data_IF_977435911768
#
_entry.id   IF_977435911768
#
_cell.length_a   1.000
_cell.length_b   1.000
_cell.length_c   1.000
_cell.angle_alpha   90.00
_cell.angle_beta   90.00
_cell.angle_gamma   90.00
#
_symmetry.space_group_name_H-M   'P 1'
#
loop_
_entity.id
_entity.type
_entity.pdbx_description
1 polymer ?
#
# COMPACT_ATOMS: atom_id res chain seq x y z
N UNK A 1 38.99 -37.21 -51.24
CA UNK A 1 37.92 -38.19 -50.72
C UNK A 1 37.14 -37.95 -48.98
N UNK A 2 38.23 -38.23 -48.25
CA UNK A 2 38.02 -37.96 -46.83
C UNK A 2 37.99 -36.60 -46.30
N UNK A 3 37.95 -35.82 -46.54
CA UNK A 3 37.94 -34.05 -46.32
C UNK A 3 36.49 -33.34 -46.58
N UNK A 4 36.63 -34.19 -47.75
CA UNK A 4 34.60 -33.74 -48.31
C UNK A 4 33.60 -33.93 -47.12
N UNK A 5 33.51 -35.61 -46.64
CA UNK A 5 32.96 -36.21 -45.96
C UNK A 5 32.69 -35.46 -44.75
N UNK A 6 34.03 -35.15 -44.12
CA UNK A 6 33.79 -34.61 -43.12
C UNK A 6 33.05 -32.94 -43.06
N UNK A 7 33.81 -32.10 -44.09
CA UNK A 7 32.84 -30.92 -43.96
C UNK A 7 31.05 -31.43 -44.09
N UNK A 8 30.89 -32.29 -45.17
CA UNK A 8 29.39 -32.42 -45.15
C UNK A 8 28.92 -33.24 -43.66
N UNK A 9 29.53 -33.57 -43.08
CA UNK A 9 29.25 -34.40 -41.34
C UNK A 9 29.46 -32.72 -40.33
N UNK A 10 30.36 -32.14 -40.30
CA UNK A 10 30.14 -31.09 -39.53
C UNK A 10 28.95 -30.11 -39.93
N UNK A 11 28.39 -29.63 -41.11
CA UNK A 11 27.19 -29.08 -41.61
C UNK A 11 25.90 -29.83 -40.72
N UNK A 12 26.16 -31.35 -40.74
CA UNK A 12 24.59 -31.83 -40.58
C UNK A 12 24.71 -31.86 -39.15
N UNK A 13 25.85 -31.90 -38.32
CA UNK A 13 25.95 -32.09 -36.96
C UNK A 13 25.58 -30.97 -36.42
N UNK A 14 25.48 -29.29 -37.12
CA UNK A 14 25.11 -28.31 -36.40
C UNK A 14 23.81 -27.77 -37.32
N UNK A 15 23.13 -28.17 -38.03
CA UNK A 15 21.75 -28.63 -38.57
C UNK A 15 21.17 -29.49 -37.21
N UNK A 16 21.42 -29.86 -36.98
CA UNK A 16 20.68 -30.62 -35.75
C UNK A 16 20.72 -30.16 -34.29
N UNK A 17 21.28 -29.22 -33.98
CA UNK A 17 21.56 -28.56 -33.00
C UNK A 17 20.75 -26.91 -32.94
N UNK A 18 20.22 -26.24 -33.82
CA UNK A 18 18.99 -25.42 -34.11
C UNK A 18 17.88 -25.37 -33.79
N UNK A 19 17.67 -26.57 -33.94
CA UNK A 19 15.67 -26.58 -33.38
C UNK A 19 15.14 -27.26 -32.19
N UNK A 20 15.92 -27.16 -30.58
CA UNK A 20 15.79 -27.08 -29.50
C UNK A 20 15.45 -25.55 -29.40
N UNK A 21 13.83 -25.20 -29.85
CA UNK A 21 12.95 -24.28 -28.97
C UNK A 21 12.74 -24.53 -28.08
N UNK A 22 13.45 -23.91 -26.66
CA UNK A 22 13.08 -23.54 -25.51
C UNK A 22 12.05 -22.85 -25.07
N UNK A 23 11.29 -23.75 -25.43
CA UNK A 23 9.61 -23.28 -25.33
C UNK A 23 9.49 -23.03 -23.51
N UNK A 24 9.95 -21.55 -22.92
CA UNK A 24 9.83 -21.30 -21.75
C UNK A 24 8.58 -21.31 -21.56
N UNK A 25 8.13 -22.33 -21.01
CA UNK A 25 6.54 -22.65 -20.27
C UNK A 25 6.63 -21.77 -19.15
N UNK A 26 6.47 -20.71 -18.77
CA UNK A 26 6.23 -20.18 -17.70
C UNK A 26 5.08 -20.20 -17.50
N UNK A 27 4.65 -21.77 -16.52
CA UNK A 27 3.25 -21.82 -15.99
C UNK A 27 3.69 -20.72 -14.58
N UNK A 28 3.45 -19.84 -14.94
CA UNK A 28 2.86 -18.67 -13.29
C UNK A 28 1.57 -18.33 -13.11
N UNK A 29 0.95 -20.02 -13.19
CA UNK A 29 -0.30 -19.99 -12.52
C UNK A 29 0.15 -19.40 -10.95
N UNK A 30 -0.15 -18.04 -10.91
CA UNK A 30 -0.78 -17.80 -9.98
C UNK A 30 -2.29 -18.09 -9.22
N UNK A 31 -2.17 -18.71 -8.34
CA UNK A 31 -3.64 -19.40 -8.09
C UNK A 31 -3.85 -17.79 -8.11
N UNK A 32 -5.01 -17.35 -8.69
CA UNK A 32 -5.49 -16.14 -8.12
C UNK A 32 -6.95 -16.62 -6.74
N UNK A 33 -5.90 -16.93 -5.50
CA UNK A 33 -6.25 -16.90 -4.36
C UNK A 33 -7.71 -15.60 -4.24
N UNK A 34 -8.85 -16.52 -5.06
CA UNK A 34 -10.33 -15.31 -4.88
C UNK A 34 -11.01 -16.11 -3.71
N UNK A 35 -9.83 -16.00 -2.53
CA UNK A 35 -10.47 -15.49 -1.15
C UNK A 35 -10.38 -13.90 -0.97
N UNK A 36 -11.74 -13.47 -1.87
CA UNK A 36 -12.37 -12.24 -0.88
C UNK A 36 -12.96 -12.78 0.56
N UNK A 37 -11.87 -12.30 0.93
CA UNK A 37 -12.05 -12.44 2.91
C UNK A 37 -13.07 -11.68 2.76
N UNK A 38 -14.35 -12.25 2.85
CA UNK A 38 -15.57 -11.20 3.05
C UNK A 38 -15.58 -11.04 4.32
N UNK A 39 -15.48 -10.09 4.67
CA UNK A 39 -15.71 -9.58 6.32
C UNK A 39 -17.30 -9.16 6.77
N UNK A 40 -18.06 -10.03 7.24
CA UNK A 40 -19.14 -9.82 7.30
C UNK A 40 -19.96 -8.34 8.09
N UNK A 41 -18.86 -7.79 8.24
CA UNK A 41 -19.22 -6.00 8.95
C UNK A 41 -18.70 -5.58 7.67
N UNK A 42 -19.77 -4.11 7.35
CA UNK A 42 -18.59 -3.10 6.23
C UNK A 42 -19.53 -2.28 6.89
N UNK A 43 -19.11 -0.90 7.02
CA UNK A 43 -19.42 0.64 6.32
C UNK A 43 -18.99 1.30 5.59
N UNK A 44 -19.27 2.68 5.25
CA UNK A 44 -18.98 3.45 4.53
C UNK A 44 -18.29 4.76 5.38
N UNK A 45 -17.21 5.74 4.86
CA UNK A 45 -16.52 6.14 5.63
C UNK A 45 -17.71 7.52 5.84
N UNK A 46 -18.60 7.83 4.82
CA UNK A 46 -19.51 8.75 4.31
C UNK A 46 -20.18 8.42 6.32
N UNK A 47 -20.73 7.48 6.55
CA UNK A 47 -20.80 7.01 7.89
C UNK A 47 -21.27 7.72 8.68
N UNK A 48 -19.76 8.17 8.88
CA UNK A 48 -18.75 9.02 9.92
C UNK A 48 -18.59 10.39 9.56
N UNK A 49 -19.49 10.59 8.81
CA UNK A 49 -19.57 12.30 8.72
C UNK A 49 -18.14 12.78 7.75
N UNK A 50 -17.89 12.05 6.84
CA UNK A 50 -16.81 12.37 5.53
C UNK A 50 -17.36 13.04 4.66
N UNK A 51 -16.58 13.73 4.28
CA UNK A 51 -16.67 14.65 2.80
C UNK A 51 -15.51 14.47 2.16
N UNK A 52 -15.95 13.86 0.66
CA UNK A 52 -15.05 13.54 -0.64
C UNK A 52 -14.59 14.68 -0.83
N UNK A 53 -14.54 16.12 -0.53
CA UNK A 53 -14.60 17.13 -1.02
C UNK A 53 -13.04 17.72 -1.38
N UNK A 54 -12.12 17.31 -1.10
CA UNK A 54 -10.45 17.67 -1.15
C UNK A 54 -10.43 18.64 -0.25
N UNK A 55 -11.81 19.43 0.41
CA UNK A 55 -11.60 20.44 1.42
C UNK A 55 -11.34 19.89 3.09
N UNK A 56 -12.35 19.18 3.03
CA UNK A 56 -13.09 18.95 4.82
C UNK A 56 -11.96 18.36 5.22
N UNK A 57 -11.30 18.57 6.43
CA UNK A 57 -10.50 17.41 7.17
C UNK A 57 -10.83 16.18 7.56
N UNK A 58 -10.89 14.82 6.78
CA UNK A 58 -11.79 13.93 7.48
C UNK A 58 -10.97 13.40 8.45
N UNK A 59 -9.63 13.70 8.99
CA UNK A 59 -9.04 12.92 10.21
C UNK A 59 -10.04 11.96 11.02
N UNK A 60 -11.21 12.83 11.69
CA UNK A 60 -12.08 12.51 12.54
C UNK A 60 -12.96 11.63 12.02
N UNK A 61 -13.54 11.46 10.96
CA UNK A 61 -14.22 10.67 10.80
C UNK A 61 -13.73 9.51 10.31
N UNK A 62 -12.19 9.50 9.33
CA UNK A 62 -11.42 8.07 9.68
C UNK A 62 -11.35 7.26 10.97
N UNK A 63 -10.71 8.38 12.50
CA UNK A 63 -10.59 7.56 13.38
C UNK A 63 -12.20 7.16 14.30
N UNK A 64 -13.32 7.87 14.23
CA UNK A 64 -14.65 7.56 14.49
C UNK A 64 -14.74 6.15 13.90
N UNK A 65 -14.84 5.75 12.72
CA UNK A 65 -15.01 5.09 11.78
C UNK A 65 -14.26 3.87 12.30
N UNK A 66 -13.31 3.56 12.21
CA UNK A 66 -11.89 2.61 12.84
C UNK A 66 -12.04 2.39 14.29
N UNK A 67 -12.73 3.03 15.14
CA UNK A 67 -13.02 2.92 16.68
C UNK A 67 -14.72 2.47 16.43
N UNK A 68 -14.92 2.89 15.85
CA UNK A 68 -16.76 1.50 15.65
C UNK A 68 -16.03 0.33 15.11
N UNK A 69 -15.62 0.06 13.94
CA UNK A 69 -14.75 -1.39 13.22
C UNK A 69 -14.27 -1.79 14.25
N UNK A 70 -13.70 -1.80 14.80
CA UNK A 70 -13.15 -2.66 16.13
C UNK A 70 -14.14 -3.51 17.17
N UNK A 71 -15.54 -3.09 17.38
CA UNK A 71 -16.04 -3.93 17.81
C UNK A 71 -16.60 -5.47 17.07
N UNK A 72 -15.82 -5.08 15.89
CA UNK A 72 -16.16 -6.26 15.15
C UNK A 72 -14.75 -7.51 14.85
N UNK A 73 -13.28 -6.65 15.21
CA UNK A 73 -12.27 -7.38 15.34
C UNK A 73 -12.49 -8.86 15.69
N UNK A 74 -13.31 -9.12 16.82
CA UNK A 74 -13.45 -10.80 17.10
C UNK A 74 -14.74 -11.09 16.87
N UNK A 75 -15.26 -11.03 15.40
CA UNK A 75 -16.60 -11.17 14.94
C UNK A 75 -16.06 -11.57 13.31
N UNK A 76 -14.71 -11.72 13.01
CA UNK A 76 -14.29 -12.23 11.67
C UNK A 76 -13.84 -10.53 11.05
N UNK A 77 -13.88 -9.69 11.76
CA UNK A 77 -13.47 -8.46 11.16
C UNK A 77 -14.40 -7.85 10.25
N UNK A 78 -14.13 -6.61 10.02
CA UNK A 78 -15.01 -5.49 9.40
C UNK A 78 -13.94 -4.97 7.93
N UNK A 79 -14.80 -4.39 7.27
CA UNK A 79 -14.41 -3.34 5.85
C UNK A 79 -15.02 -2.10 6.16
N UNK A 80 -13.76 -1.36 5.87
CA UNK A 80 -14.35 0.06 5.76
C UNK A 80 -14.13 0.83 4.06
N UNK A 81 -15.10 1.02 3.82
CA UNK A 81 -15.45 1.23 2.60
C UNK A 81 -15.31 2.74 1.83
N UNK A 82 -14.23 3.19 1.15
CA UNK A 82 -13.89 4.74 0.92
C UNK A 82 -14.50 4.73 -0.64
N UNK A 83 -15.61 5.54 -0.64
CA UNK A 83 -16.37 5.29 -2.11
C UNK A 83 -15.44 6.54 -2.83
N UNK A 84 -16.23 6.95 -4.21
CA UNK A 84 -15.15 7.52 -5.57
C UNK A 84 -15.45 9.00 -4.50
N UNK A 85 -14.30 9.94 -4.88
CA UNK A 85 -14.55 11.07 -4.07
C UNK A 85 -12.72 11.29 -3.53
N UNK A 86 -12.33 12.92 -3.06
CA UNK A 86 -11.44 12.81 -2.67
C UNK A 86 -11.18 13.23 -1.21
N UNK A 87 -10.46 12.29 -0.54
CA UNK A 87 -10.71 12.43 1.04
C UNK A 87 -9.48 13.19 1.77
N UNK A 88 -9.33 14.22 1.91
CA UNK A 88 -8.65 14.91 2.50
C UNK A 88 -8.16 14.22 4.18
N UNK A 89 -6.92 13.79 4.71
CA UNK A 89 -6.81 13.45 6.04
C UNK A 89 -5.16 13.24 6.33
N UNK A 90 -5.43 13.66 7.87
CA UNK A 90 -4.32 13.06 8.75
C UNK A 90 -3.99 11.97 8.65
N UNK A 91 -2.88 11.50 9.63
CA UNK A 91 -2.79 10.20 9.65
C UNK A 91 -3.96 10.07 10.99
N UNK A 92 -3.95 8.38 10.82
CA UNK A 92 -4.93 7.40 11.19
C UNK A 92 -4.42 6.02 11.61
N UNK A 93 -4.82 5.48 12.64
CA UNK A 93 -4.59 3.99 13.29
C UNK A 93 -5.55 3.29 12.20
N UNK A 94 -4.71 1.52 11.69
CA UNK A 94 -5.76 0.85 12.25
C UNK A 94 -5.70 -0.47 13.23
N UNK A 95 -6.14 -0.67 12.32
CA UNK A 95 -6.63 -1.64 14.03
C UNK A 95 -6.65 -3.40 13.08
N UNK A 96 -6.14 -4.30 13.65
CA UNK A 96 -6.27 -5.89 13.75
C UNK A 96 -8.16 -6.59 12.88
N UNK A 97 -7.61 -7.42 11.70
CA UNK A 97 -8.97 -7.90 11.05
C UNK A 97 -9.93 -6.70 10.44
N UNK A 98 -9.24 -5.76 9.74
CA UNK A 98 -9.69 -4.78 9.16
C UNK A 98 -9.50 -4.83 7.59
N UNK A 99 -10.82 -4.58 6.46
CA UNK A 99 -10.28 -4.36 5.07
C UNK A 99 -10.75 -2.95 4.48
N UNK A 100 -9.54 -2.03 4.21
CA UNK A 100 -9.55 -1.11 3.63
C UNK A 100 -9.97 -1.22 2.25
N UNK A 101 -10.93 -0.60 1.92
CA UNK A 101 -11.33 -0.97 0.50
C UNK A 101 -11.93 0.25 0.09
N UNK A 102 -10.97 0.95 -1.03
CA UNK A 102 -11.38 2.21 -1.84
C UNK A 102 -11.84 1.86 -3.54
N UNK A 103 -12.64 2.59 -3.66
CA UNK A 103 -13.51 2.50 -4.86
C UNK A 103 -13.19 2.93 -6.14
N UNK A 104 -12.91 2.65 -7.05
CA UNK A 104 -12.71 3.59 -8.42
C UNK A 104 -12.81 5.36 -7.96
N UNK A 105 -11.80 5.26 -8.67
CA UNK A 105 -11.95 7.04 -8.41
C UNK A 105 -11.97 7.68 -6.96
N UNK A 106 -11.53 6.79 -6.34
CA UNK A 106 -11.65 7.05 -4.41
C UNK A 106 -9.90 7.68 -4.32
N UNK A 107 -9.93 8.68 -3.77
CA UNK A 107 -8.34 9.01 -3.43
C UNK A 107 -8.23 9.97 -2.13
N UNK A 108 -7.63 9.23 -0.78
CA UNK A 108 -7.03 9.48 0.37
C UNK A 108 -5.61 10.40 -0.01
N UNK A 109 -5.68 11.45 0.30
CA UNK A 109 -5.19 12.49 -0.04
C UNK A 109 -5.00 12.83 1.63
N UNK A 110 -3.36 12.81 1.80
CA UNK A 110 -2.46 13.42 2.65
C UNK A 110 -2.63 15.06 3.23
N UNK A 111 -2.88 15.88 4.34
CA UNK A 111 -2.46 16.51 5.02
C UNK A 111 -1.28 17.28 4.37
N UNK A 112 -1.08 18.10 4.01
CA UNK A 112 0.17 19.25 3.73
C UNK A 112 0.80 19.45 5.17
N UNK A 113 -0.31 20.16 6.46
CA UNK A 113 0.15 20.41 7.65
C UNK A 113 1.02 18.89 8.49
N UNK A 114 2.28 19.73 9.13
CA UNK A 114 2.51 18.81 9.38
C UNK A 114 1.50 18.57 11.05
N UNK A 115 0.69 19.44 11.74
CA UNK A 115 0.47 19.18 12.34
C UNK A 115 -0.58 18.31 12.97
N UNK A 116 -0.47 17.59 11.54
CA UNK A 116 -1.50 16.25 11.06
C UNK A 116 -1.63 14.94 11.59
N UNK A 117 0.15 15.16 11.51
CA UNK A 117 0.72 13.96 11.59
C UNK A 117 1.75 13.83 13.11
N UNK A 118 0.83 12.87 13.82
CA UNK A 118 1.36 12.70 14.83
C UNK A 118 2.84 12.23 15.32
N UNK A 119 3.73 12.66 16.16
CA UNK A 119 5.10 11.99 16.28
C UNK A 119 5.08 10.97 17.73
N UNK A 120 5.59 9.81 16.87
CA UNK A 120 5.69 8.44 17.55
C UNK A 120 7.56 8.21 17.69
N UNK A 121 7.52 7.01 18.26
CA UNK A 121 9.09 6.86 18.60
C UNK A 121 9.39 5.67 17.19
N UNK A 122 10.24 5.98 17.11
CA UNK A 122 10.83 5.37 15.61
C UNK A 122 10.59 4.21 15.89
N UNK A 123 10.35 3.04 14.86
CA UNK A 123 9.76 1.48 15.33
C UNK A 123 11.32 1.07 15.45
N UNK A 124 11.66 -0.10 16.18
CA UNK A 124 12.73 -0.52 16.34
C UNK A 124 13.73 -1.02 15.21
N UNK A 125 12.60 -1.49 14.35
CA UNK A 125 13.26 -2.07 13.07
C UNK A 125 14.70 -0.58 12.50
N UNK A 126 14.31 0.46 12.65
CA UNK A 126 15.18 1.72 12.10
C UNK A 126 16.20 1.86 12.79
N UNK A 127 16.24 1.81 14.45
CA UNK A 127 17.44 2.05 15.26
C UNK A 127 17.47 3.47 15.09
N UNK A 128 17.92 4.55 15.00
CA UNK A 128 18.24 6.08 15.30
C UNK A 128 17.28 6.91 13.89
N UNK A 129 16.24 7.68 14.01
CA UNK A 129 15.48 8.17 13.14
C UNK A 129 16.34 8.39 11.79
N UNK A 130 15.69 8.27 10.49
CA UNK A 130 15.80 7.87 9.40
C UNK A 130 16.71 9.22 9.07
N UNK A 131 15.81 10.80 9.25
CA UNK A 131 16.35 12.26 8.49
C UNK A 131 16.81 13.01 9.96
N UNK A 132 16.56 12.46 11.42
CA UNK A 132 16.76 12.86 12.67
C UNK A 132 16.70 12.33 13.81
N UNK A 133 17.23 12.31 14.76
CA UNK A 133 17.64 11.76 16.04
C UNK A 133 15.69 12.17 16.51
N UNK A 134 15.65 10.87 17.51
CA UNK A 134 14.18 11.25 18.19
C UNK A 134 12.94 10.71 17.19
N UNK A 135 11.61 11.26 17.77
CA UNK A 135 10.49 11.28 17.42
C UNK A 135 10.14 11.32 16.06
N UNK A 136 8.99 10.60 14.84
CA UNK A 136 9.20 10.29 13.84
C UNK A 136 7.41 10.80 13.69
N UNK A 137 6.73 11.84 12.73
CA UNK A 137 5.40 11.90 12.55
C UNK A 137 5.41 10.39 11.48
N UNK A 138 4.11 9.90 11.80
CA UNK A 138 3.50 8.44 11.65
C UNK A 138 2.84 8.50 10.14
N UNK A 139 2.91 7.00 9.14
CA UNK A 139 2.65 7.51 8.19
C UNK A 139 0.90 7.79 7.90
N UNK A 140 0.94 7.97 6.78
CA UNK A 140 -0.75 8.35 6.61
C UNK A 140 -1.60 7.56 7.23
N UNK A 141 -1.57 6.03 6.75
CA UNK A 141 -2.11 5.03 6.89
C UNK A 141 -1.09 4.18 7.88
N UNK A 142 -1.40 4.04 9.37
CA UNK A 142 -0.20 3.74 10.62
C UNK A 142 -1.08 2.57 11.54
N UNK A 143 -0.26 1.46 11.40
CA UNK A 143 -0.43 0.46 12.33
C UNK A 143 0.82 -0.25 12.87
N UNK A 144 0.38 -0.80 14.14
CA UNK A 144 1.43 -1.52 15.15
C UNK A 144 0.84 -2.36 15.32
N UNK A 145 1.61 -3.70 15.45
CA UNK A 145 1.17 -4.48 16.15
C UNK A 145 -0.03 -5.38 15.71
N UNK A 146 -0.95 -5.61 14.09
CA UNK A 146 -1.63 -5.73 13.55
C UNK A 146 -1.69 -7.21 12.95
N UNK A 147 -3.08 -7.99 12.78
CA UNK A 147 -2.86 -8.91 12.35
C UNK A 147 -4.01 -8.78 11.39
N UNK A 148 -3.80 -9.34 10.01
CA UNK A 148 -4.70 -9.67 9.22
C UNK A 148 -5.41 -8.23 8.73
N UNK A 149 -4.75 -7.74 8.18
CA UNK A 149 -5.09 -6.21 7.54
C UNK A 149 -4.97 -6.23 6.18
N UNK A 150 -5.59 -6.22 5.55
CA UNK A 150 -6.29 -6.03 3.74
C UNK A 150 -6.35 -4.47 3.52
N UNK A 151 -5.50 -3.83 2.56
CA UNK A 151 -5.56 -2.55 1.66
C UNK A 151 -6.21 -3.06 0.17
N UNK A 152 -7.35 -2.85 -0.22
CA UNK A 152 -7.59 -3.29 -1.61
C UNK A 152 -8.70 -2.35 -2.31
N UNK A 153 -8.85 -2.58 -3.08
CA UNK A 153 -9.44 -2.03 -4.42
C UNK A 153 -10.03 -1.84 -5.28
N UNK A 154 -10.75 -1.16 -5.92
CA UNK A 154 -11.36 -0.99 -7.54
C UNK A 154 -10.48 0.10 -8.44
N UNK A 155 -8.89 0.00 -8.23
CA UNK A 155 -8.30 0.98 -8.48
C UNK A 155 -9.03 2.65 -7.94
N UNK A 156 -8.63 2.52 -6.80
CA UNK A 156 -8.55 3.56 -5.96
C UNK A 156 -7.10 3.94 -5.75
N UNK A 157 -6.57 5.60 -4.70
CA UNK A 157 -5.26 5.99 -4.78
C UNK A 157 -4.85 6.61 -3.20
N UNK A 158 -4.23 6.01 -2.94
CA UNK A 158 -3.22 6.68 -1.91
C UNK A 158 -2.45 8.04 -2.48
N UNK A 159 -2.88 9.11 -1.89
CA UNK A 159 -1.93 10.10 -2.61
C UNK A 159 -1.11 10.87 -0.82
N UNK A 160 -0.16 10.67 -0.67
CA UNK A 160 0.80 10.98 0.67
C UNK A 160 0.91 12.75 0.61
N UNK A 161 0.91 13.37 -1.08
CA UNK A 161 1.23 14.64 -0.48
C UNK A 161 2.82 14.85 -0.44
N UNK A 162 4.04 13.90 -0.49
CA UNK A 162 5.08 14.20 -0.32
C UNK A 162 6.46 15.20 -0.39
N UNK A 163 5.32 16.23 -1.05
CA UNK A 163 6.39 17.27 -1.80
C UNK A 163 7.07 18.32 -0.42
N UNK A 164 6.03 18.36 0.21
CA UNK A 164 6.11 19.43 1.25
C UNK A 164 7.25 18.73 2.44
N UNK A 165 7.49 17.88 2.77
CA UNK A 165 8.08 16.96 3.41
C UNK A 165 9.47 16.79 3.01
N UNK A 166 9.76 16.85 1.81
CA UNK A 166 11.12 16.72 0.97
C UNK A 166 11.37 17.98 1.21
N UNK A 167 10.71 19.15 0.78
CA UNK A 167 11.09 20.53 0.66
C UNK A 167 11.84 20.80 2.28
N UNK A 168 11.11 20.49 3.39
CA UNK A 168 11.46 20.52 4.57
C UNK A 168 12.71 20.13 4.87
N UNK A 169 13.01 18.82 4.22
CA UNK A 169 14.26 18.10 4.07
C UNK A 169 15.53 18.45 3.78
N UNK A 170 15.32 19.02 2.85
CA UNK A 170 16.13 19.64 1.78
C UNK A 170 16.62 21.01 2.44
N UNK A 171 15.39 21.95 2.96
CA UNK A 171 15.75 23.07 3.83
C UNK A 171 16.23 22.98 5.27
N UNK A 172 16.48 21.52 5.22
CA UNK A 172 16.49 21.11 6.72
C UNK A 172 16.19 22.15 8.00
N UNK A 173 14.81 22.40 7.89
CA UNK A 173 13.77 23.01 8.57
C UNK A 173 12.77 21.33 9.39
N UNK A 174 13.18 20.20 9.08
CA UNK A 174 12.54 19.36 9.82
C UNK A 174 12.35 19.29 11.18
N UNK A 175 11.35 19.58 12.20
CA UNK A 175 11.80 19.22 13.69
C UNK A 175 12.03 17.70 13.69
N UNK A 176 10.99 16.61 13.36
CA UNK A 176 11.05 15.52 13.52
C UNK A 176 11.43 14.80 12.05
N UNK A 177 11.75 13.72 12.23
CA UNK A 177 11.53 12.32 11.09
C UNK A 177 9.88 12.52 10.66
N UNK A 178 9.98 12.82 8.92
CA UNK A 178 9.00 12.87 8.02
C UNK A 178 7.97 11.95 8.19
N UNK A 179 6.64 11.41 7.49
CA UNK A 179 5.94 10.56 7.76
C UNK A 179 6.70 9.45 6.30
N UNK A 180 6.69 8.25 6.71
CA UNK A 180 7.47 7.27 5.69
C UNK A 180 5.74 6.63 4.83
#
# INVERSE_FOLDING_TARGET
MKNLLCLLYVFLVLALICCSSWTVWSNSSCKLINIKEVRPHSVSITEFGAVGDWITLNTKAFQNAIFYLKLYADKGGAKLFVPAGRWFTGSFDLISHLTLLLDKDAVILGSTNPGDWPVVDPPPSYGRGRELPGGWHRSLIYGCNLTDVIITGNNGTIDGQRSIWWSKFRNKTLDHTGPI
#
